data_IF_709123242650
#
_entry.id   IF_709123242650
#
_cell.length_a   1.000
_cell.length_b   1.000
_cell.length_c   1.000
_cell.angle_alpha   90.00
_cell.angle_beta   90.00
_cell.angle_gamma   90.00
#
_symmetry.space_group_name_H-M   'P 1'
#
loop_
_entity.id
_entity.type
_entity.pdbx_description
1 polymer ?
#
# COMPACT_ATOMS: atom_id res chain seq x y z
N UNK A 1 31.94 15.63 9.54
CA UNK A 1 32.21 14.59 9.22
C UNK A 1 31.55 13.39 10.39
N UNK A 2 30.42 13.05 10.34
CA UNK A 2 29.53 12.50 11.24
C UNK A 2 30.01 11.06 10.78
N UNK A 3 30.57 9.93 11.52
CA UNK A 3 31.16 8.89 11.19
C UNK A 3 30.24 7.84 11.53
N UNK A 4 29.66 7.40 10.37
CA UNK A 4 28.62 5.68 9.88
C UNK A 4 28.91 4.81 10.74
N UNK A 5 29.10 4.69 12.92
CA UNK A 5 29.04 4.02 13.14
C UNK A 5 27.84 3.19 13.49
N UNK A 6 26.84 4.14 13.82
CA UNK A 6 25.56 3.88 14.36
C UNK A 6 24.23 2.89 13.46
N UNK A 7 24.92 2.61 12.28
CA UNK A 7 23.98 1.69 11.38
C UNK A 7 23.85 0.48 11.97
N UNK A 8 24.89 -0.45 12.16
CA UNK A 8 25.45 -1.59 12.65
C UNK A 8 24.51 -1.92 13.90
N UNK A 9 24.47 -1.02 14.99
CA UNK A 9 23.94 -1.26 16.28
C UNK A 9 22.22 -1.31 15.99
N UNK A 10 21.88 -0.36 15.32
CA UNK A 10 20.33 0.05 15.02
C UNK A 10 19.91 -1.16 14.73
N UNK A 11 20.52 -1.67 13.02
CA UNK A 11 19.84 -2.90 12.41
C UNK A 11 19.98 -4.53 13.18
N UNK A 12 20.87 -4.69 14.36
CA UNK A 12 21.44 -5.72 15.26
C UNK A 12 20.28 -5.63 16.22
N UNK A 13 19.86 -4.65 16.60
CA UNK A 13 18.27 -4.30 17.53
C UNK A 13 17.48 -4.73 16.86
N UNK A 14 17.01 -3.99 15.97
CA UNK A 14 15.90 -4.13 15.21
C UNK A 14 15.22 -5.84 14.91
N UNK A 15 16.68 -6.56 14.26
CA UNK A 15 16.81 -8.00 13.90
C UNK A 15 16.05 -8.52 14.71
N UNK A 16 16.51 -8.38 16.16
CA UNK A 16 16.24 -9.38 17.52
C UNK A 16 14.68 -9.00 17.88
N UNK A 17 14.25 -7.92 17.24
CA UNK A 17 12.58 -7.82 17.99
C UNK A 17 11.68 -8.20 16.21
N UNK A 18 12.49 -8.95 15.42
CA UNK A 18 11.49 -9.47 14.24
C UNK A 18 11.61 -11.05 14.40
N UNK A 19 9.60 -11.08 14.38
CA UNK A 19 9.30 -12.98 14.98
C UNK A 19 9.40 -13.11 13.60
N UNK A 20 9.15 -14.60 13.35
CA UNK A 20 9.65 -15.73 11.77
C UNK A 20 8.39 -14.70 10.77
N UNK A 21 9.61 -14.14 9.94
CA UNK A 21 8.57 -13.82 8.53
C UNK A 21 8.50 -14.60 7.55
N UNK A 22 8.82 -15.69 7.84
CA UNK A 22 9.34 -16.92 6.65
C UNK A 22 7.88 -17.56 6.46
N UNK A 23 6.90 -17.59 7.54
CA UNK A 23 5.52 -18.18 7.22
C UNK A 23 4.80 -17.65 6.06
N UNK A 24 3.92 -18.52 5.46
CA UNK A 24 2.66 -17.55 4.42
C UNK A 24 1.87 -16.89 4.91
N UNK A 25 1.47 -17.05 6.08
CA UNK A 25 0.75 -16.02 7.12
C UNK A 25 1.33 -14.76 7.22
N UNK A 26 2.73 -14.67 7.96
CA UNK A 26 3.53 -13.28 7.94
C UNK A 26 3.11 -12.91 6.71
N UNK A 27 4.07 -13.67 5.80
CA UNK A 27 4.15 -13.03 3.96
C UNK A 27 2.95 -12.14 4.02
N UNK A 28 2.35 -12.30 4.10
CA UNK A 28 0.46 -11.87 3.82
C UNK A 28 0.29 -10.97 4.25
N UNK A 29 0.62 -10.82 5.60
CA UNK A 29 0.33 -9.79 6.65
C UNK A 29 1.54 -8.67 6.38
N UNK A 30 2.54 -9.27 5.99
CA UNK A 30 3.64 -8.05 5.74
C UNK A 30 3.51 -7.42 4.01
N UNK A 31 2.82 -7.95 3.22
CA UNK A 31 2.29 -7.77 1.85
C UNK A 31 1.73 -6.51 2.15
N UNK A 32 0.16 -6.78 3.26
CA UNK A 32 -0.61 -5.58 3.51
C UNK A 32 -0.31 -4.46 4.53
N UNK A 33 0.41 -4.86 5.29
CA UNK A 33 1.08 -3.90 5.97
C UNK A 33 1.79 -2.95 5.58
N UNK A 34 3.18 -3.71 4.71
CA UNK A 34 3.93 -3.00 3.79
C UNK A 34 2.76 -1.66 2.86
N UNK A 35 1.79 -2.00 2.07
CA UNK A 35 1.42 -1.25 1.57
C UNK A 35 0.75 -0.24 2.08
N UNK A 36 0.05 -0.10 2.91
CA UNK A 36 -0.38 0.67 3.51
C UNK A 36 0.59 1.97 4.29
N UNK A 37 1.73 1.03 4.64
CA UNK A 37 2.80 2.17 5.44
C UNK A 37 3.34 2.72 4.50
N UNK A 38 3.59 2.22 3.16
CA UNK A 38 4.42 2.83 1.93
C UNK A 38 3.13 3.85 1.56
N UNK A 39 2.16 3.18 1.34
CA UNK A 39 0.67 4.33 0.50
C UNK A 39 1.08 5.71 1.60
N UNK A 40 0.60 5.44 2.54
CA UNK A 40 0.58 6.32 3.76
C UNK A 40 1.69 7.12 3.78
N UNK A 41 2.97 6.83 3.89
CA UNK A 41 3.95 7.35 4.12
C UNK A 41 3.96 8.65 2.72
N UNK A 42 3.68 7.91 1.14
CA UNK A 42 3.66 8.89 -0.39
C UNK A 42 2.79 9.74 0.09
N UNK A 43 1.17 8.86 0.24
CA UNK A 43 0.19 10.47 0.83
C UNK A 43 0.70 11.36 1.83
N UNK A 44 1.43 11.26 2.56
CA UNK A 44 1.75 12.23 3.75
C UNK A 44 2.59 13.24 2.71
N UNK A 45 3.43 13.44 2.04
CA UNK A 45 4.01 14.31 1.32
C UNK A 45 3.19 15.41 0.37
N UNK A 46 1.62 15.27 0.70
CA UNK A 46 1.02 16.35 0.37
C UNK A 46 0.70 17.32 1.04
N UNK A 47 0.53 16.87 2.64
CA UNK A 47 0.80 17.83 3.95
C UNK A 47 1.21 19.17 3.64
N UNK A 48 0.40 20.43 3.90
CA UNK A 48 0.83 21.49 3.68
C UNK A 48 1.21 21.87 2.05
N UNK A 49 0.84 21.01 0.81
CA UNK A 49 1.41 21.22 -0.31
C UNK A 49 0.32 20.97 -1.53
N UNK A 50 -0.88 20.57 -1.22
CA UNK A 50 -1.97 20.09 -1.67
C UNK A 50 -2.81 21.56 -2.52
N UNK A 51 -3.45 21.26 -4.04
CA UNK A 51 -3.77 22.25 -4.14
C UNK A 51 -4.80 22.94 -3.60
N UNK A 52 -5.31 22.55 -2.58
CA UNK A 52 -6.52 23.22 -2.25
C UNK A 52 -6.72 22.20 -0.63
N UNK A 53 -7.02 23.27 0.42
CA UNK A 53 -6.65 23.01 1.48
C UNK A 53 -8.01 21.82 2.32
N UNK A 54 -9.58 21.62 1.30
CA UNK A 54 -9.87 20.39 1.57
C UNK A 54 -8.97 18.80 0.85
N UNK A 55 -8.41 19.31 -0.17
CA UNK A 55 -7.46 18.01 -1.00
C UNK A 55 -6.41 17.68 0.41
N UNK A 56 -5.64 18.93 0.73
CA UNK A 56 -4.69 18.74 1.38
C UNK A 56 -5.06 17.53 3.41
N UNK A 57 -6.46 18.39 3.20
CA UNK A 57 -7.03 17.41 5.02
C UNK A 57 -7.24 16.19 4.55
N UNK A 58 -7.58 15.83 3.29
CA UNK A 58 -8.17 14.44 2.80
C UNK A 58 -6.87 13.90 3.01
N UNK A 59 -6.09 14.28 2.20
CA UNK A 59 -4.64 12.94 1.76
C UNK A 59 -4.40 12.94 3.34
N UNK A 60 -3.87 14.06 4.07
CA UNK A 60 -3.43 14.45 6.01
C UNK A 60 -4.05 13.06 6.35
N UNK A 61 -5.58 13.16 6.08
CA UNK A 61 -6.40 12.10 7.16
C UNK A 61 -6.48 10.62 6.35
N UNK A 62 -5.94 10.64 5.47
CA UNK A 62 -6.02 9.02 4.36
C UNK A 62 -4.61 8.70 4.84
N UNK A 63 -3.41 9.99 4.83
CA UNK A 63 -2.52 9.24 5.28
C UNK A 63 -2.47 8.45 7.01
N UNK A 64 -2.68 8.99 7.78
CA UNK A 64 -2.76 8.80 9.12
C UNK A 64 -3.29 7.34 9.04
N UNK A 65 -4.41 7.55 8.52
CA UNK A 65 -5.31 6.03 8.16
C UNK A 65 -4.51 5.16 7.95
N UNK A 66 -3.88 5.09 6.44
CA UNK A 66 -3.05 4.23 6.26
C UNK A 66 -1.88 3.60 7.02
N UNK A 67 -1.17 4.46 7.46
CA UNK A 67 -0.16 4.57 8.89
C UNK A 67 -0.50 3.59 9.49
N UNK A 68 -1.82 3.72 10.44
CA UNK A 68 -2.27 3.08 11.48
C UNK A 68 -2.96 1.36 10.78
N UNK A 69 -3.32 1.46 9.72
CA UNK A 69 -4.06 0.07 8.86
C UNK A 69 -2.54 -0.83 8.86
N UNK A 70 -1.48 -0.09 8.82
CA UNK A 70 0.04 -0.47 8.44
C UNK A 70 0.03 -1.36 10.06
N UNK A 71 -0.25 -0.41 11.04
CA UNK A 71 0.33 -1.02 12.83
C UNK A 71 -1.15 -1.79 13.12
N UNK A 72 -2.03 -1.93 12.54
CA UNK A 72 -3.05 -3.18 12.99
C UNK A 72 -2.89 -4.26 12.49
N UNK A 73 -2.52 -4.26 11.11
CA UNK A 73 -1.68 -5.64 10.12
C UNK A 73 -0.78 -6.35 10.85
N UNK A 74 0.58 -4.93 11.14
CA UNK A 74 1.89 -5.83 11.83
C UNK A 74 1.52 -6.12 13.33
N UNK A 75 0.36 -5.66 13.91
CA UNK A 75 -0.08 -6.16 15.56
C UNK A 75 -0.25 -7.81 15.58
N UNK A 76 -0.57 -8.29 14.11
CA UNK A 76 -1.23 -9.56 14.39
C UNK A 76 0.26 -10.64 14.35
N UNK A 77 1.71 -10.14 14.13
CA UNK A 77 2.57 -10.72 13.91
C UNK A 77 3.21 -11.24 15.42
N UNK A 78 3.14 -9.84 16.18
CA UNK A 78 3.23 -9.69 17.54
C UNK A 78 2.64 -10.22 18.97
N UNK A 79 3.13 -11.05 19.81
CA UNK A 79 2.29 -11.16 21.06
C UNK A 79 1.65 -9.67 21.82
N UNK A 80 0.52 -9.10 21.75
CA UNK A 80 -0.24 -8.33 21.79
C UNK A 80 0.19 -8.05 23.75
N UNK A 81 0.58 -8.65 24.09
CA UNK A 81 0.82 -8.58 25.82
C UNK A 81 2.05 -8.92 26.22
N UNK A 82 2.96 -9.17 24.99
CA UNK A 82 4.75 -8.62 25.15
C UNK A 82 4.78 -7.40 25.86
N UNK A 83 5.79 -7.21 26.67
CA UNK A 83 6.04 -5.88 27.48
C UNK A 83 6.84 -4.85 26.46
N UNK A 84 7.42 -5.34 25.04
CA UNK A 84 8.18 -5.23 24.29
C UNK A 84 7.27 -4.92 22.85
N UNK A 85 6.08 -5.25 22.89
CA UNK A 85 5.26 -5.51 21.78
C UNK A 85 5.11 -4.66 20.67
N UNK A 86 4.98 -3.23 21.15
CA UNK A 86 5.33 -1.80 20.57
C UNK A 86 6.81 -1.37 19.84
N UNK A 87 8.13 -1.77 20.81
CA UNK A 87 8.79 -2.19 19.73
C UNK A 87 9.04 -2.99 19.06
N UNK A 88 8.22 -4.02 18.41
CA UNK A 88 7.99 -4.67 17.69
C UNK A 88 7.60 -4.70 16.35
N UNK A 89 6.65 -3.96 16.49
CA UNK A 89 5.84 -3.35 15.73
C UNK A 89 6.20 -1.94 15.20
N UNK A 90 6.98 -1.60 15.78
CA UNK A 90 8.20 -0.49 15.26
C UNK A 90 9.37 -0.98 14.62
N UNK A 91 9.57 -2.46 15.21
CA UNK A 91 10.76 -2.91 14.35
C UNK A 91 10.05 -3.40 12.53
N UNK A 92 8.85 -3.84 12.96
CA UNK A 92 8.55 -4.43 11.46
C UNK A 92 7.86 -3.70 10.32
N UNK A 93 7.66 -2.41 11.06
CA UNK A 93 7.34 -0.98 9.75
C UNK A 93 8.88 -0.23 9.90
N UNK A 94 9.48 -0.11 10.51
CA UNK A 94 10.72 0.90 10.41
C UNK A 94 11.93 0.33 10.69
N UNK A 95 12.25 -0.82 11.12
CA UNK A 95 13.61 -1.61 11.06
C UNK A 95 14.14 -2.53 10.70
N UNK A 96 13.20 -2.90 9.05
CA UNK A 96 13.98 -3.37 8.44
C UNK A 96 14.89 -3.27 7.49
N UNK A 97 15.29 -4.24 6.67
CA UNK A 97 16.08 -3.63 5.30
C UNK A 97 15.43 -3.12 4.20
N UNK A 98 15.58 -3.22 2.93
CA UNK A 98 14.90 -2.12 1.95
C UNK A 98 14.29 -4.03 1.59
N UNK A 99 15.27 -5.06 1.17
CA UNK A 99 14.71 -6.37 0.63
C UNK A 99 14.07 -7.26 1.56
N UNK A 100 13.56 -6.68 2.79
CA UNK A 100 12.53 -7.35 3.55
C UNK A 100 11.64 -6.88 3.69
N UNK A 101 11.19 -5.20 3.03
CA UNK A 101 9.86 -5.19 2.69
C UNK A 101 8.77 -6.43 1.50
N UNK A 102 7.98 -5.86 1.77
CA UNK A 102 6.64 -6.93 0.91
C UNK A 102 5.91 -5.75 0.09
N UNK A 103 5.66 -4.63 -0.04
CA UNK A 103 4.66 -3.75 -0.71
C UNK A 103 4.91 -3.92 -2.48
N UNK A 104 3.93 -3.51 -3.15
CA UNK A 104 4.07 -3.53 -4.44
C UNK A 104 4.63 -2.57 -4.97
N UNK A 105 5.32 -2.42 -5.75
CA UNK A 105 6.23 -1.28 -6.67
C UNK A 105 5.49 0.17 -6.76
N UNK A 106 4.02 -0.19 -7.03
CA UNK A 106 3.33 1.22 -7.30
C UNK A 106 3.35 1.77 -6.32
N UNK A 107 3.08 1.25 -5.11
CA UNK A 107 3.06 2.13 -3.60
C UNK A 107 4.44 3.26 -3.51
N UNK A 108 5.60 2.79 -3.56
CA UNK A 108 7.02 3.16 -3.42
C UNK A 108 7.02 4.49 -4.23
N UNK A 109 6.34 4.48 -5.76
CA UNK A 109 6.24 5.72 -6.95
C UNK A 109 6.45 6.89 -5.83
N UNK A 110 6.89 7.44 -6.56
CA UNK A 110 6.92 9.44 -6.01
C UNK A 110 5.93 9.47 -6.29
N UNK A 111 5.08 10.71 -5.76
CA UNK A 111 4.11 11.24 -5.86
C UNK A 111 3.70 11.70 -7.29
N UNK A 112 4.49 12.48 -7.97
CA UNK A 112 4.11 13.24 -9.27
C UNK A 112 3.30 13.98 -9.06
N UNK A 113 2.69 14.52 -10.10
CA UNK A 113 1.82 15.58 -10.21
C UNK A 113 0.44 15.22 -9.30
N UNK A 114 -0.54 16.33 -8.79
CA UNK A 114 -1.42 15.90 -7.91
C UNK A 114 -2.59 14.71 -8.62
N UNK A 115 -2.85 15.17 -9.73
CA UNK A 115 -3.96 14.33 -10.61
C UNK A 115 -3.19 12.66 -10.59
N UNK A 116 -2.08 12.93 -10.87
CA UNK A 116 -1.09 11.19 -11.40
C UNK A 116 -1.38 10.61 -9.47
N UNK A 117 -1.09 11.37 -8.61
CA UNK A 117 -1.64 11.04 -7.06
C UNK A 117 -3.19 10.51 -6.59
N UNK A 118 -4.20 10.96 -7.92
CA UNK A 118 -5.46 10.98 -7.32
C UNK A 118 -5.22 9.62 -8.34
N UNK A 119 -4.77 9.49 -9.10
CA UNK A 119 -4.76 8.12 -10.07
C UNK A 119 -4.50 6.89 -9.74
N UNK A 120 -3.17 6.72 -8.72
CA UNK A 120 -2.75 6.13 -7.81
C UNK A 120 -3.63 5.51 -6.58
N UNK A 121 -4.02 6.75 -5.92
CA UNK A 121 -4.90 6.37 -4.99
C UNK A 121 -6.19 5.53 -5.58
N UNK A 122 -7.14 6.49 -6.64
CA UNK A 122 -8.05 5.58 -7.04
C UNK A 122 -7.77 3.94 -7.37
N UNK A 123 -6.75 3.90 -7.86
CA UNK A 123 -6.46 2.41 -8.03
C UNK A 123 -5.86 1.51 -7.22
N UNK A 124 -5.13 2.57 -6.18
CA UNK A 124 -5.34 1.53 -4.83
C UNK A 124 -6.31 0.96 -4.41
N UNK A 125 -7.17 2.44 -3.48
CA UNK A 125 -8.03 2.14 -2.94
C UNK A 125 -9.21 0.70 -3.31
N UNK A 126 -9.51 0.76 -4.92
CA UNK A 126 -10.51 -0.03 -5.42
C UNK A 126 -10.12 -1.61 -5.46
N UNK A 127 -8.22 -1.91 -5.28
CA UNK A 127 -7.61 -2.92 -5.19
C UNK A 127 -8.01 -3.19 -3.74
N UNK A 128 -7.66 -2.36 -2.61
CA UNK A 128 -7.80 -2.99 -1.33
C UNK A 128 -9.24 -3.31 -0.83
N UNK A 129 -9.84 -2.54 -0.83
CA UNK A 129 -11.50 -2.74 -1.15
C UNK A 129 -11.64 -4.58 -0.98
N UNK A 130 -11.33 -4.40 -2.68
CA UNK A 130 -11.85 -6.09 -3.41
C UNK A 130 -10.70 -6.93 -2.26
N UNK A 131 -9.58 -6.66 -1.71
CA UNK A 131 -8.26 -7.57 -1.03
C UNK A 131 -8.98 -7.72 0.47
N UNK A 132 -9.70 -6.80 0.91
CA UNK A 132 -10.12 -6.33 2.43
C UNK A 132 -11.53 -7.24 2.42
N UNK A 133 -12.12 -6.71 1.22
CA UNK A 133 -13.64 -7.88 1.15
C UNK A 133 -13.21 -9.15 1.11
N UNK A 134 -12.74 -9.80 0.64
CA UNK A 134 -12.57 -11.29 0.24
C UNK A 134 -11.69 -11.55 1.73
N UNK A 135 -10.76 -10.79 2.41
CA UNK A 135 -10.48 -11.47 3.77
C UNK A 135 -11.24 -11.77 4.70
N UNK A 136 -12.00 -10.11 4.63
CA UNK A 136 -13.32 -10.44 6.00
C UNK A 136 -13.88 -11.73 5.77
N UNK A 137 -13.90 -12.51 5.21
CA UNK A 137 -14.23 -13.97 5.02
C UNK A 137 -13.36 -14.76 5.37
N UNK A 138 -12.17 -14.37 5.68
CA UNK A 138 -10.81 -15.56 6.36
C UNK A 138 -10.83 -16.58 7.30
N UNK A 139 -10.68 -17.58 7.13
CA UNK A 139 -10.86 -18.67 8.15
C UNK A 139 -10.00 -18.36 9.62
N UNK A 140 -8.97 -17.01 9.15
CA UNK A 140 -8.06 -16.84 10.62
C UNK A 140 -9.05 -15.51 11.28
N UNK A 141 -9.84 -15.83 12.49
CA UNK A 141 -10.47 -14.57 13.02
C UNK A 141 -10.14 -13.70 13.22
N UNK A 142 -8.75 -13.53 13.45
CA UNK A 142 -8.10 -11.90 13.97
C UNK A 142 -7.65 -11.33 12.14
N UNK A 143 -7.67 -12.19 11.08
CA UNK A 143 -7.50 -11.70 9.92
C UNK A 143 -8.51 -11.10 9.76
N UNK A 144 -9.70 -12.03 9.75
CA UNK A 144 -11.26 -11.40 9.46
C UNK A 144 -11.70 -10.04 10.08
N UNK A 145 -11.31 -10.10 11.59
CA UNK A 145 -11.86 -9.04 11.85
C UNK A 145 -11.08 -7.79 11.64
N UNK A 146 -9.19 -7.72 11.58
CA UNK A 146 -9.15 -6.61 10.96
C UNK A 146 -9.40 -5.83 9.77
N UNK A 147 -9.90 -7.05 8.78
CA UNK A 147 -10.02 -6.98 7.36
C UNK A 147 -11.41 -6.09 7.45
N UNK A 148 -12.27 -6.70 8.46
CA UNK A 148 -13.54 -6.23 8.92
C UNK A 148 -13.32 -4.62 8.92
N UNK A 149 -12.65 -4.49 10.09
CA UNK A 149 -12.50 -3.26 10.27
C UNK A 149 -11.87 -2.07 9.29
N UNK A 150 -11.29 -2.51 8.80
CA UNK A 150 -10.11 -1.61 7.75
C UNK A 150 -11.14 -1.42 6.55
N UNK A 151 -12.14 -2.63 5.95
CA UNK A 151 -12.82 -1.89 5.02
C UNK A 151 -13.71 -0.95 5.40
N UNK A 152 -14.04 -0.75 6.93
CA UNK A 152 -15.40 0.16 6.96
C UNK A 152 -14.55 1.91 6.67
N UNK A 153 -13.51 1.82 6.83
CA UNK A 153 -12.65 2.66 7.00
C UNK A 153 -12.33 3.37 5.75
N UNK A 154 -12.07 1.92 4.65
CA UNK A 154 -11.67 2.01 3.49
C UNK A 154 -12.64 2.84 2.68
N UNK A 155 -13.78 2.69 2.81
CA UNK A 155 -15.39 3.16 2.27
C UNK A 155 -14.94 4.68 2.51
N UNK A 156 -14.26 5.83 3.34
CA UNK A 156 -14.33 6.58 2.86
C UNK A 156 -12.90 7.48 1.76
N UNK A 157 -12.08 6.23 1.69
CA UNK A 157 -10.99 6.63 1.07
C UNK A 157 -11.18 6.66 -0.68
N UNK A 158 -12.13 5.22 -0.52
CA UNK A 158 -12.67 5.03 -2.00
C UNK A 158 -14.09 6.56 -2.36
N UNK A 159 -14.72 6.86 -1.45
CA UNK A 159 -15.43 7.54 -1.90
C UNK A 159 -14.66 9.05 -2.46
N UNK A 160 -13.47 9.86 -1.78
CA UNK A 160 -12.91 10.60 -2.25
C UNK A 160 -11.87 10.37 -3.31
N UNK A 161 -11.75 9.04 -3.83
CA UNK A 161 -11.12 8.65 -4.47
C UNK A 161 -11.88 8.58 -5.96
N UNK A 162 -13.11 8.10 -5.87
CA UNK A 162 -14.22 8.19 -6.94
C UNK A 162 -15.17 9.26 -7.36
N UNK A 163 -14.91 10.27 -6.07
CA UNK A 163 -15.09 11.90 -6.52
C UNK A 163 -14.44 12.61 -6.93
N UNK A 164 -13.31 12.19 -6.71
CA UNK A 164 -12.33 12.93 -7.66
C UNK A 164 -12.10 12.41 -9.31
N UNK A 165 -12.59 10.93 -9.53
CA UNK A 165 -12.39 10.47 -10.82
C UNK A 165 -13.49 10.52 -11.22
N UNK A 166 -14.53 10.98 -11.33
CA UNK A 166 -15.99 11.79 -11.61
C UNK A 166 -15.77 12.37 -11.80
N UNK A 167 -15.10 13.99 -11.11
CA UNK A 167 -15.12 15.28 -11.21
C UNK A 167 -14.16 15.66 -12.54
N UNK A 168 -12.86 14.23 -12.73
CA UNK A 168 -12.30 14.66 -13.72
C UNK A 168 -12.28 14.11 -14.99
N UNK A 169 -12.56 12.90 -14.96
CA UNK A 169 -13.63 12.50 -16.42
C UNK A 169 -14.79 13.05 -16.65
N UNK A 170 -15.45 13.60 -15.94
CA UNK A 170 -17.10 14.31 -16.09
C UNK A 170 -16.85 15.33 -17.34
N UNK A 171 -16.12 16.30 -16.81
CA UNK A 171 -16.26 17.91 -17.42
C UNK A 171 -16.17 18.17 -18.73
N UNK A 172 -17.27 18.57 -19.58
CA UNK A 172 -16.99 18.60 -20.90
C UNK A 172 -16.53 19.64 -20.80
N UNK A 173 -16.21 20.45 -19.84
CA UNK A 173 -15.86 22.00 -19.75
C UNK A 173 -14.40 22.04 -19.15
N UNK A 174 -14.02 20.67 -18.85
CA UNK A 174 -12.52 20.80 -18.16
C UNK A 174 -11.17 19.59 -18.96
N UNK A 175 -11.41 19.86 -20.18
CA UNK A 175 -10.53 18.98 -21.27
C UNK A 175 -9.25 18.71 -20.67
N UNK A 176 -8.47 19.47 -19.97
CA UNK A 176 -7.18 19.43 -18.86
C UNK A 176 -7.09 18.14 -18.04
N UNK A 177 -8.23 18.12 -16.97
CA UNK A 177 -8.37 17.19 -15.92
C UNK A 177 -8.62 16.03 -16.53
N UNK A 178 -9.20 15.83 -17.46
CA UNK A 178 -9.36 14.61 -18.37
C UNK A 178 -8.54 13.96 -18.86
N UNK A 179 -7.47 14.71 -19.68
CA UNK A 179 -6.59 14.44 -20.09
C UNK A 179 -5.45 14.28 -18.85
N UNK A 180 -5.43 14.99 -18.22
CA UNK A 180 -4.47 14.48 -17.20
C UNK A 180 -4.44 13.13 -16.61
N UNK A 181 -5.99 12.75 -16.01
CA UNK A 181 -6.27 11.71 -15.46
C UNK A 181 -5.87 10.65 -16.14
N UNK A 182 -6.53 10.74 -17.64
CA UNK A 182 -5.90 9.56 -18.57
C UNK A 182 -4.41 9.33 -18.95
N UNK A 183 -3.56 10.37 -18.39
CA UNK A 183 -2.31 9.99 -18.92
C UNK A 183 -1.67 9.55 -17.91
N UNK A 184 -2.33 9.87 -16.44
CA UNK A 184 -2.28 9.37 -15.03
C UNK A 184 -2.41 7.69 -14.62
N UNK A 185 -3.76 7.72 -15.21
CA UNK A 185 -4.23 6.10 -15.43
C UNK A 185 -3.34 5.34 -16.19
N UNK A 186 -2.75 5.88 -17.32
CA UNK A 186 -2.42 5.27 -18.53
C UNK A 186 -0.69 4.52 -17.58
N UNK A 187 -0.62 5.88 -16.33
CA UNK A 187 0.95 4.99 -15.90
C UNK A 187 0.46 4.55 -15.01
N UNK A 188 -0.32 4.18 -14.71
CA UNK A 188 -0.92 3.81 -13.12
C UNK A 188 -1.08 2.14 -13.08
N UNK A 189 -2.01 1.59 -13.94
CA UNK A 189 -2.64 0.81 -14.02
C UNK A 189 -2.04 -0.85 -14.52
N UNK A 190 -0.92 -0.28 -15.47
CA UNK A 190 -0.12 -1.77 -15.33
C UNK A 190 0.57 -1.84 -14.28
N UNK A 191 1.09 -1.26 -13.56
CA UNK A 191 1.75 -0.98 -12.21
C UNK A 191 0.79 -1.83 -10.87
N UNK A 192 -0.39 -1.44 -10.98
CA UNK A 192 -1.37 -1.19 -9.98
C UNK A 192 -1.73 -2.99 -10.03
N UNK A 193 -1.60 -3.81 -11.52
CA UNK A 193 -1.67 -4.80 -11.28
C UNK A 193 -0.64 -5.98 -10.34
N UNK A 194 -0.13 -5.50 -10.10
CA UNK A 194 1.44 -5.91 -9.38
C UNK A 194 0.92 -5.94 -7.88
N UNK A 195 0.06 -5.11 -7.26
CA UNK A 195 -0.27 -5.08 -6.39
C UNK A 195 -1.33 -6.82 -5.71
N UNK A 196 -1.73 -7.19 -6.75
CA UNK A 196 -2.22 -8.93 -6.46
C UNK A 196 -0.96 -9.90 -7.00
N UNK A 197 0.67 -9.41 -6.92
CA UNK A 197 1.12 -10.39 -7.25
C UNK A 197 0.96 -11.08 -6.08
N UNK A 198 0.99 -12.37 -6.75
CA UNK A 198 1.30 -13.83 -5.25
C UNK A 198 2.32 -13.91 -4.74
N UNK A 199 1.89 -14.00 -3.07
CA UNK A 199 2.92 -14.48 -2.12
C UNK A 199 3.45 -15.48 -2.31
N UNK A 200 4.62 -16.25 -1.49
CA UNK A 200 5.09 -17.56 -1.11
C UNK A 200 4.48 -18.13 -0.30
N UNK A 201 3.64 -19.09 -0.63
CA UNK A 201 3.09 -20.22 0.16
C UNK A 201 1.84 -19.71 -0.05
N UNK A 202 1.36 -19.16 -0.68
CA UNK A 202 -0.04 -18.69 -1.41
C UNK A 202 -1.26 -19.80 -1.43
N UNK A 203 -0.68 -20.90 -1.99
CA UNK A 203 -1.64 -22.15 -2.47
C UNK A 203 -2.03 -22.60 -0.76
N UNK A 204 -1.15 -22.59 0.27
CA UNK A 204 -1.31 -23.17 1.60
C UNK A 204 -2.34 -22.32 2.07
N UNK A 205 -2.18 -20.96 2.06
CA UNK A 205 -2.66 -20.14 2.60
C UNK A 205 -4.75 -20.46 2.01
N UNK A 206 -5.12 -20.36 0.47
CA UNK A 206 -5.70 -20.55 -0.15
C UNK A 206 -6.19 -22.07 0.62
N UNK A 207 -5.87 -22.97 0.75
CA UNK A 207 -6.00 -24.50 0.72
C UNK A 207 -6.94 -24.37 2.23
N UNK A 208 -6.46 -23.86 3.03
CA UNK A 208 -7.10 -23.68 4.40
C UNK A 208 -8.27 -22.41 4.82
N UNK A 209 -8.31 -21.94 3.78
CA UNK A 209 -9.47 -20.56 3.51
C UNK A 209 -8.44 -19.62 4.63
N UNK A 210 -7.48 -19.45 4.68
CA UNK A 210 -6.67 -18.53 5.52
C UNK A 210 -6.88 -17.24 4.47
N UNK A 211 -6.79 -17.43 2.92
CA UNK A 211 -7.27 -16.63 2.26
C UNK A 211 -8.17 -17.27 1.47
N UNK A 212 -9.34 -16.52 1.51
CA UNK A 212 -10.24 -16.96 0.88
C UNK A 212 -10.62 -16.94 -0.79
N UNK A 213 -9.55 -16.02 -1.70
CA UNK A 213 -9.62 -16.36 -2.61
C UNK A 213 -8.45 -15.64 -3.61
N UNK A 214 -7.81 -16.16 -4.13
CA UNK A 214 -6.40 -16.36 -4.96
C UNK A 214 -6.03 -15.17 -5.35
N UNK A 215 -4.86 -14.24 -5.02
CA UNK A 215 -4.41 -13.11 -5.30
C UNK A 215 -4.70 -12.94 -6.79
N UNK A 216 -4.60 -14.24 -8.25
CA UNK A 216 -5.31 -14.18 -9.50
C UNK A 216 -7.16 -13.50 -9.74
N UNK A 217 -7.41 -14.14 -8.41
CA UNK A 217 -9.20 -14.08 -8.84
C UNK A 217 -9.21 -12.98 -7.93
N UNK A 218 -8.50 -12.37 -7.23
CA UNK A 218 -8.91 -11.08 -7.17
C UNK A 218 -8.54 -9.92 -8.13
N UNK A 219 -7.19 -10.25 -8.75
CA UNK A 219 -6.85 -9.45 -10.03
C UNK A 219 -8.43 -9.30 -10.95
N UNK A 220 -8.54 -10.52 -11.18
CA UNK A 220 -9.85 -10.44 -12.33
C UNK A 220 -10.93 -9.83 -11.32
N UNK A 221 -11.47 -9.68 -10.63
CA UNK A 221 -12.24 -9.01 -9.46
C UNK A 221 -12.26 -7.58 -10.22
N UNK A 222 -10.93 -7.04 -9.39
CA UNK A 222 -10.42 -5.58 -9.35
C UNK A 222 -10.58 -5.03 -10.98
N UNK A 223 -10.25 -5.60 -12.13
CA UNK A 223 -10.29 -5.63 -13.27
C UNK A 223 -11.28 -5.19 -14.08
N UNK A 224 -12.59 -6.31 -13.42
CA UNK A 224 -13.56 -6.05 -14.11
C UNK A 224 -14.17 -4.56 -13.33
N UNK A 225 -14.15 -4.21 -12.24
CA UNK A 225 -14.91 -3.41 -11.81
C UNK A 225 -13.79 -1.85 -12.64
N UNK A 226 -12.55 -2.51 -12.42
CA UNK A 226 -11.87 -0.66 -13.10
C UNK A 226 -12.48 -0.68 -14.80
N UNK A 227 -12.03 -1.97 -14.95
CA UNK A 227 -12.64 -1.84 -16.64
C UNK A 227 -14.32 -1.05 -16.55
N UNK A 228 -14.93 -1.22 -15.96
CA UNK A 228 -16.27 -0.76 -15.85
C UNK A 228 -16.70 0.46 -15.63
N UNK A 229 -15.91 0.83 -14.59
CA UNK A 229 -15.66 2.84 -14.18
C UNK A 229 -15.24 3.26 -15.54
N UNK A 230 -14.03 2.68 -16.09
CA UNK A 230 -12.88 3.58 -16.94
C UNK A 230 -14.25 3.57 -18.19
N UNK A 231 -14.51 2.72 -18.57
CA UNK A 231 -15.79 2.36 -19.60
C UNK A 231 -17.33 3.45 -19.45
N UNK A 232 -17.69 3.31 -18.29
CA UNK A 232 -18.94 4.19 -18.09
C UNK A 232 -17.97 5.83 -17.99
N UNK A 233 -16.67 6.37 -17.46
CA UNK A 233 -16.52 7.09 -17.73
C UNK A 233 -15.91 8.06 -19.17
N UNK A 234 -16.09 6.99 -20.23
CA UNK A 234 -15.81 7.48 -21.61
C UNK A 234 -14.58 7.75 -21.65
N UNK A 235 -13.72 7.15 -20.88
CA UNK A 235 -11.78 6.98 -20.79
C UNK A 235 -11.47 5.50 -21.37
N UNK A 236 -12.47 4.88 -22.62
CA UNK A 236 -11.34 3.83 -23.19
C UNK A 236 -10.36 3.72 -23.73
N UNK A 237 -9.53 5.03 -23.92
CA UNK A 237 -8.62 5.07 -24.45
C UNK A 237 -7.26 4.69 -23.38
N UNK A 238 -7.78 4.37 -22.10
CA UNK A 238 -6.96 3.90 -21.04
C UNK A 238 -6.85 2.29 -21.19
N UNK A 239 -8.30 2.12 -21.60
CA UNK A 239 -7.96 0.44 -21.58
C UNK A 239 -6.90 -0.70 -21.91
N UNK A 240 -6.28 -0.25 -22.93
CA UNK A 240 -5.14 -1.10 -23.49
C UNK A 240 -3.59 -1.13 -22.29
N UNK A 241 -3.14 -0.11 -21.47
CA UNK A 241 -2.81 0.06 -20.33
C UNK A 241 -3.08 -1.35 -19.49
N UNK A 242 -4.25 -0.91 -18.98
CA UNK A 242 -4.89 -1.93 -18.13
C UNK A 242 -4.49 -3.45 -18.33
N UNK A 243 -4.49 -3.73 -19.44
CA UNK A 243 -4.36 -5.02 -19.84
C UNK A 243 -2.70 -5.85 -20.10
N UNK A 244 -1.86 -4.37 -20.13
CA UNK A 244 -0.21 -4.68 -20.29
C UNK A 244 0.66 -4.73 -18.97
N UNK A 245 0.41 -5.40 -18.30
CA UNK A 245 1.56 -6.01 -16.89
C UNK A 245 3.14 -4.92 -17.02
N UNK A 246 3.49 -3.99 -16.47
CA UNK A 246 4.58 -3.74 -16.44
C UNK A 246 5.89 -4.33 -15.59
N UNK A 247 6.25 -5.40 -16.01
CA UNK A 247 7.17 -5.96 -15.41
C UNK A 247 8.22 -5.75 -14.85
N UNK A 248 8.83 -4.28 -15.07
CA UNK A 248 9.40 -3.43 -14.12
C UNK A 248 9.46 -3.36 -13.13
N UNK A 249 7.70 -3.40 -12.17
CA UNK A 249 6.78 -3.38 -11.30
C UNK A 249 6.77 -4.61 -10.48
N UNK A 250 7.03 -6.01 -11.03
CA UNK A 250 7.22 -6.87 -10.64
C UNK A 250 7.74 -7.14 -9.53
N UNK A 251 7.58 -8.21 -8.63
CA UNK A 251 8.58 -8.35 -7.42
C UNK A 251 8.46 -8.06 -6.42
N UNK A 252 7.97 -6.49 -5.80
CA UNK A 252 7.54 -6.09 -4.48
C UNK A 252 7.29 -7.45 -3.71
N UNK A 253 6.72 -8.19 -3.37
CA UNK A 253 6.28 -9.35 -3.02
C UNK A 253 7.16 -9.84 -2.62
N UNK A 254 8.64 -10.51 -3.56
CA UNK A 254 9.81 -11.29 -3.24
C UNK A 254 10.53 -10.04 -2.53
N UNK A 255 11.06 -8.57 -2.39
CA UNK A 255 11.69 -7.82 -1.53
C UNK A 255 12.47 -7.05 -2.81
N UNK A 256 12.28 -7.42 -4.34
CA UNK A 256 12.39 -6.52 -5.43
C UNK A 256 12.18 -5.33 -5.43
N UNK A 257 12.55 -4.02 -5.09
CA UNK A 257 12.17 -2.68 -5.21
C UNK A 257 12.93 -1.62 -6.32
N UNK A 258 12.26 -0.66 -6.59
CA UNK A 258 13.22 -0.05 -7.44
C UNK A 258 13.69 1.52 -6.74
N UNK A 259 14.65 2.00 -7.49
CA UNK A 259 15.63 2.49 -6.65
C UNK A 259 14.61 3.87 -5.98
N UNK A 260 13.58 4.13 -6.70
CA UNK A 260 12.60 5.26 -5.52
C UNK A 260 12.22 4.57 -3.99
N UNK A 261 12.30 3.39 -3.80
CA UNK A 261 12.46 3.07 -2.29
C UNK A 261 13.61 3.06 -2.02
N UNK A 262 14.73 2.60 -2.65
CA UNK A 262 16.09 2.15 -1.76
C UNK A 262 16.76 3.50 -1.64
N UNK A 263 16.35 4.69 -2.24
CA UNK A 263 17.37 6.21 -2.10
C UNK A 263 16.43 7.70 -1.43
N UNK A 264 15.33 6.70 -1.62
CA UNK A 264 14.24 7.96 -1.22
C UNK A 264 13.15 7.38 0.17
N UNK A 265 12.41 6.70 0.03
CA UNK A 265 11.47 6.06 0.74
C UNK A 265 11.72 5.44 1.70
N UNK A 266 12.69 4.57 2.27
CA UNK A 266 13.12 3.69 2.89
C UNK A 266 14.09 4.84 4.00
N UNK A 267 15.05 5.35 3.34
CA UNK A 267 15.95 6.02 4.26
C UNK A 267 14.99 7.38 4.67
N UNK A 268 14.18 8.12 4.38
CA UNK A 268 13.50 9.22 4.93
C UNK A 268 12.71 8.73 5.82
N UNK A 269 11.91 7.79 5.81
CA UNK A 269 11.27 6.94 6.69
C UNK A 269 11.62 6.22 7.87
N UNK A 270 12.33 6.05 7.92
CA UNK A 270 13.47 5.06 8.28
C UNK A 270 14.47 5.91 9.15
N UNK A 271 14.55 6.86 9.18
CA UNK A 271 15.72 7.92 9.74
C UNK A 271 15.57 8.46 10.83
N UNK A 272 14.37 8.59 11.51
CA UNK A 272 14.31 8.59 13.05
C UNK A 272 14.62 7.07 14.02
N UNK A 273 14.00 6.94 13.70
CA UNK A 273 14.32 4.92 14.55
C UNK A 273 15.48 4.63 13.90
N UNK A 274 16.55 4.69 12.97
CA UNK A 274 17.96 3.89 12.74
C UNK A 274 19.00 5.44 13.65
N UNK A 275 18.29 6.78 13.77
CA UNK A 275 18.90 8.01 14.76
C UNK A 275 18.99 6.91 16.32
N UNK A 276 17.78 6.95 16.42
CA UNK A 276 17.44 6.72 17.95
C UNK A 276 16.64 4.89 18.49
N UNK A 277 17.46 3.93 17.77
CA UNK A 277 16.91 2.94 18.72
C UNK A 277 16.80 2.55 19.80
N UNK A 278 15.74 1.82 19.95
CA UNK A 278 15.27 1.67 21.32
C UNK A 278 14.36 2.75 21.96
N UNK A 279 13.95 4.07 21.23
CA UNK A 279 13.48 5.03 21.92
C UNK A 279 11.60 5.02 21.66
N UNK A 280 10.98 5.02 22.76
CA UNK A 280 9.28 5.09 22.42
C UNK A 280 8.83 5.92 21.73
N UNK A 281 7.86 6.10 21.37
CA UNK A 281 7.18 7.29 20.85
C UNK A 281 5.74 7.53 21.01
#
# INVERSE_FOLDING_TARGET
>A
MHTDTDTPIAAAWSAALLPDLTTPLARLILALADDELITGHRASHWTGVAPALESDLAFSSIAQDEINHADVWYSLLVDREAADARSRIDALGLGRTPSQYRHAVLCERPPGDFVYSLARHWAYDHADVVRLGALADSSHPDVAAVAQKLLHEERYHLMHADHWFTRLSGGAADRRGRTELAAGLTAVLPEALWLFEPIEGEDELVSTGLLPVSSHDLRERWLEGVTSAITAAGLEEVLPAVLRPTYAAAGGRRGVHSADFDLDVWPEMTALHRAHPGASW
#
